data_IF_782347539774
#
_entry.id   IF_782347539774
#
_cell.length_a   1.000
_cell.length_b   1.000
_cell.length_c   1.000
_cell.angle_alpha   90.00
_cell.angle_beta   90.00
_cell.angle_gamma   90.00
#
_symmetry.space_group_name_H-M   'P 1'
#
loop_
_entity.id
_entity.type
_entity.pdbx_description
1 polymer ?
#
# COMPACT_ATOMS: atom_id res chain seq x y z
N UNK A 1 -13.70 12.26 -5.79
CA UNK A 1 -12.25 12.38 -4.82
C UNK A 1 -11.60 10.64 -4.85
N UNK A 2 -10.35 11.07 -5.18
CA UNK A 2 -9.31 10.08 -5.46
C UNK A 2 -8.57 9.80 -4.16
N UNK A 3 -8.60 8.62 -3.89
CA UNK A 3 -8.06 7.47 -3.02
C UNK A 3 -6.98 7.11 -3.78
N UNK A 4 -5.53 7.17 -2.64
CA UNK A 4 -4.67 6.54 -3.13
C UNK A 4 -3.80 5.69 -2.08
N UNK A 5 -3.85 4.32 -2.39
CA UNK A 5 -2.58 3.58 -1.60
C UNK A 5 -1.29 3.56 -1.69
N UNK A 6 -0.63 3.95 -0.76
CA UNK A 6 1.05 3.59 -1.19
C UNK A 6 1.68 2.63 0.15
N UNK A 7 2.21 2.04 -0.13
CA UNK A 7 3.23 1.46 0.46
C UNK A 7 4.47 1.93 0.81
N UNK A 8 5.77 1.99 1.68
CA UNK A 8 6.74 1.97 1.52
C UNK A 8 7.45 0.53 2.40
N UNK A 9 8.78 0.25 1.36
CA UNK A 9 9.12 -0.94 2.19
C UNK A 9 10.65 -0.75 2.22
N UNK A 10 11.45 -0.67 3.10
CA UNK A 10 13.10 -1.10 3.62
C UNK A 10 13.44 -1.82 2.13
N UNK A 11 14.17 -1.21 1.77
CA UNK A 11 15.41 -1.45 0.13
C UNK A 11 15.71 -2.73 0.36
N UNK A 12 15.75 -3.65 1.48
CA UNK A 12 16.77 -4.52 1.75
C UNK A 12 15.92 -5.75 1.61
N UNK A 13 14.57 -5.19 1.91
CA UNK A 13 13.53 -6.62 2.22
C UNK A 13 13.58 -7.52 0.75
N UNK A 14 13.57 -8.68 0.87
CA UNK A 14 13.24 -9.39 -0.49
C UNK A 14 11.63 -9.60 -0.40
N UNK A 15 11.64 -8.79 -1.30
CA UNK A 15 9.88 -9.01 -1.37
C UNK A 15 9.13 -9.96 -2.31
N UNK A 16 10.14 -10.62 -3.42
CA UNK A 16 9.87 -11.78 -4.28
C UNK A 16 9.92 -13.07 -2.75
N UNK A 17 10.52 -13.00 -2.08
CA UNK A 17 10.20 -14.14 -1.20
C UNK A 17 9.03 -14.09 -0.56
N UNK A 18 8.28 -12.88 -0.51
CA UNK A 18 6.84 -12.82 0.66
C UNK A 18 5.79 -13.05 -0.66
N UNK A 19 6.09 -13.14 -2.12
CA UNK A 19 5.33 -13.10 -3.00
C UNK A 19 5.43 -12.33 -3.90
N UNK A 20 5.36 -11.06 -3.92
CA UNK A 20 5.51 -9.46 -4.19
C UNK A 20 6.23 -9.47 -5.60
N UNK A 21 6.01 -9.96 -6.70
CA UNK A 21 6.49 -10.34 -7.83
C UNK A 21 6.47 -9.40 -8.69
N UNK A 22 8.43 -9.37 -9.15
CA UNK A 22 7.93 -8.12 -10.79
C UNK A 22 7.26 -9.01 -11.98
N UNK A 23 6.27 -8.40 -12.44
CA UNK A 23 5.48 -8.20 -13.75
C UNK A 23 6.55 -8.02 -14.83
N UNK A 24 7.04 -8.87 -15.57
CA UNK A 24 7.83 -8.41 -17.03
C UNK A 24 6.60 -8.45 -18.07
N UNK A 25 7.19 -7.77 -19.15
CA UNK A 25 6.31 -7.78 -20.61
C UNK A 25 7.57 -8.82 -21.30
N UNK A 26 7.03 -9.50 -22.72
CA UNK A 26 7.51 -10.44 -23.43
C UNK A 26 7.41 -9.89 -24.85
N UNK A 27 8.56 -9.84 -24.94
CA UNK A 27 9.04 -9.33 -26.94
C UNK A 27 9.57 -10.54 -27.49
N UNK A 28 9.19 -10.69 -28.13
CA UNK A 28 10.15 -11.87 -28.86
C UNK A 28 10.88 -13.07 -28.07
N UNK A 29 10.33 -13.37 -27.06
CA UNK A 29 10.97 -14.65 -26.19
C UNK A 29 11.74 -14.19 -25.02
N UNK A 30 12.03 -13.20 -25.19
CA UNK A 30 12.93 -12.27 -24.15
C UNK A 30 11.81 -11.41 -23.28
N UNK A 31 12.29 -11.36 -21.86
CA UNK A 31 11.64 -10.68 -20.68
C UNK A 31 11.72 -9.98 -20.07
N UNK A 32 10.84 -8.46 -20.11
CA UNK A 32 11.62 -7.29 -19.82
C UNK A 32 11.07 -6.80 -18.77
N UNK A 33 12.00 -5.87 -17.99
CA UNK A 33 11.09 -4.98 -16.78
C UNK A 33 10.51 -3.90 -17.65
N UNK A 34 9.41 -3.48 -16.65
CA UNK A 34 8.76 -1.92 -17.14
C UNK A 34 9.10 -1.56 -16.44
N UNK A 35 8.95 -0.19 -17.51
CA UNK A 35 9.02 1.07 -16.77
C UNK A 35 8.06 2.48 -16.27
N UNK A 36 7.11 2.42 -15.20
CA UNK A 36 7.74 2.04 -13.77
C UNK A 36 7.50 0.84 -14.05
N UNK A 37 8.43 0.14 -12.90
CA UNK A 37 8.33 -1.62 -12.66
C UNK A 37 7.11 -1.55 -12.01
N UNK A 38 6.07 -2.66 -12.08
CA UNK A 38 5.18 -3.30 -11.75
C UNK A 38 5.25 -4.92 -10.91
N UNK A 39 4.82 -4.88 -10.09
CA UNK A 39 4.77 -5.92 -8.79
C UNK A 39 3.20 -6.45 -8.96
N UNK A 40 3.25 -7.64 -8.41
CA UNK A 40 1.57 -8.38 -8.26
C UNK A 40 1.75 -9.45 -7.33
N UNK A 41 0.73 -9.64 -6.32
CA UNK A 41 0.48 -10.03 -5.44
C UNK A 41 -0.28 -11.21 -5.50
N UNK A 42 -0.16 -12.09 -5.45
CA UNK A 42 -1.64 -13.36 -5.73
C UNK A 42 -1.80 -13.28 -6.44
N UNK A 43 -2.00 -13.08 -7.65
CA UNK A 43 -2.65 -12.88 -8.84
C UNK A 43 -3.66 -11.39 -8.23
N UNK A 44 -3.85 -10.96 -7.06
CA UNK A 44 -5.30 -9.95 -6.63
C UNK A 44 -4.85 -8.17 -6.59
N UNK A 45 -3.71 -8.21 -6.31
CA UNK A 45 -3.42 -6.81 -5.81
C UNK A 45 -1.97 -6.76 -7.00
N UNK A 46 -2.21 -5.28 -8.09
CA UNK A 46 -0.93 -4.70 -8.60
C UNK A 46 -0.55 -3.62 -8.03
N UNK A 47 0.63 -2.99 -7.71
CA UNK A 47 1.71 -2.91 -7.70
C UNK A 47 2.49 -1.63 -8.18
N UNK A 48 2.47 -0.24 -8.72
CA UNK A 48 3.37 0.37 -9.28
C UNK A 48 4.58 1.26 -8.50
N UNK A 49 6.08 0.87 -8.89
CA UNK A 49 6.80 1.33 -8.12
C UNK A 49 7.24 3.12 -8.28
N UNK A 50 6.75 3.76 -6.93
CA UNK A 50 7.04 4.88 -7.17
C UNK A 50 8.43 5.63 -7.09
N UNK A 51 9.08 6.55 -7.61
CA UNK A 51 10.36 6.84 -6.91
C UNK A 51 10.62 8.16 -7.32
N UNK A 52 9.64 9.08 -6.99
CA UNK A 52 9.75 10.43 -7.00
C UNK A 52 8.97 10.32 -5.32
N UNK A 53 9.91 10.06 -4.14
CA UNK A 53 9.49 10.13 -2.96
C UNK A 53 9.65 10.97 -2.18
N UNK A 54 10.27 12.28 -2.82
CA UNK A 54 10.78 13.72 -1.90
C UNK A 54 9.60 14.24 -1.34
N UNK A 55 8.43 14.56 -2.05
CA UNK A 55 7.23 14.92 -1.56
C UNK A 55 6.48 14.65 -0.31
N UNK A 56 6.70 12.88 0.10
CA UNK A 56 6.34 12.57 1.22
C UNK A 56 7.15 13.14 2.31
N UNK A 57 8.64 13.59 2.37
CA UNK A 57 8.88 14.08 3.79
C UNK A 57 8.58 15.43 4.25
N UNK A 58 7.66 15.97 3.29
CA UNK A 58 7.16 17.01 4.09
C UNK A 58 5.76 16.95 4.33
N UNK A 59 4.67 15.40 4.29
CA UNK A 59 4.01 15.09 4.66
C UNK A 59 4.24 14.55 6.38
N UNK A 60 4.84 13.57 6.41
CA UNK A 60 5.00 12.65 7.33
C UNK A 60 6.30 12.78 8.11
N UNK A 61 6.69 14.19 7.97
CA UNK A 61 7.53 14.61 9.09
C UNK A 61 9.07 13.55 8.83
N UNK A 62 10.12 14.28 9.69
CA UNK A 62 11.07 14.31 9.37
C UNK A 62 11.88 12.99 10.51
N UNK A 63 11.19 12.30 11.29
CA UNK A 63 10.88 10.88 11.75
C UNK A 63 11.21 9.43 11.28
N UNK A 64 11.11 10.00 9.94
CA UNK A 64 10.83 8.85 9.22
C UNK A 64 11.99 8.52 8.10
N UNK A 65 12.40 8.30 7.74
CA UNK A 65 13.26 7.65 6.63
C UNK A 65 13.44 7.13 5.52
N UNK A 66 12.53 7.84 4.56
CA UNK A 66 11.99 7.48 3.46
C UNK A 66 12.74 6.89 1.92
N UNK A 67 14.29 7.86 2.72
CA UNK A 67 15.21 7.75 1.74
C UNK A 67 15.91 5.79 1.16
N UNK A 68 15.54 5.25 2.23
CA UNK A 68 16.07 3.63 2.36
C UNK A 68 14.69 2.99 2.27
N UNK A 69 13.52 3.29 1.92
CA UNK A 69 12.52 2.71 1.04
C UNK A 69 12.33 2.52 -0.41
N UNK A 70 11.50 2.30 -0.64
CA UNK A 70 10.66 1.42 -1.78
C UNK A 70 9.61 2.10 -2.05
N UNK A 71 8.75 2.81 -2.26
CA UNK A 71 7.42 3.23 -2.90
C UNK A 71 6.82 1.85 -3.94
N UNK A 72 5.39 1.70 -3.18
CA UNK A 72 4.65 1.21 -4.47
C UNK A 72 3.18 1.80 -4.06
N UNK A 73 2.51 1.94 -5.00
CA UNK A 73 1.57 2.96 -5.04
C UNK A 73 0.58 1.44 -5.64
N UNK A 74 -0.56 1.06 -5.13
CA UNK A 74 -1.60 0.34 -5.49
C UNK A 74 -2.89 0.50 -6.88
N UNK A 75 -2.57 -0.25 -7.95
CA UNK A 75 -3.38 0.13 -8.71
C UNK A 75 -4.61 -0.44 -9.11
N UNK A 76 -5.60 0.06 -9.81
CA UNK A 76 -6.78 -0.65 -10.63
C UNK A 76 -7.49 -0.16 -9.39
N UNK A 77 -8.42 -1.09 -9.62
CA UNK A 77 -9.56 -0.95 -8.92
C UNK A 77 -10.06 -1.70 -7.58
N UNK A 78 -8.58 -2.32 -6.88
CA UNK A 78 -9.32 -3.13 -5.21
C UNK A 78 -9.41 -2.01 -4.41
N UNK A 79 -8.87 -1.09 -4.56
CA UNK A 79 -9.42 0.17 -2.94
C UNK A 79 -10.55 0.64 -3.66
N UNK A 80 -10.81 0.51 -4.70
CA UNK A 80 -12.90 1.17 -4.75
C UNK A 80 -13.37 -0.16 -4.58
N UNK A 81 -13.35 -1.60 -4.20
CA UNK A 81 -13.83 -2.75 -4.46
C UNK A 81 -13.89 -3.11 -2.92
N UNK A 82 -12.73 -2.16 -2.20
CA UNK A 82 -12.97 -2.72 -1.10
C UNK A 82 -13.95 -1.68 -0.18
N UNK A 83 -13.76 -0.18 -0.62
CA UNK A 83 -14.36 0.69 -0.15
C UNK A 83 -15.87 0.33 -0.29
N UNK A 84 -16.02 -0.16 -1.26
CA UNK A 84 -17.30 -0.49 -1.41
C UNK A 84 -18.06 -1.63 -0.67
N UNK A 85 -17.17 -2.20 -0.04
CA UNK A 85 -17.48 -3.65 0.46
C UNK A 85 -17.45 -3.03 2.09
N UNK A 86 -17.17 -1.94 2.08
CA UNK A 86 -16.88 -1.39 3.76
C UNK A 86 -18.51 -0.69 3.60
N UNK A 87 -18.81 0.26 2.67
CA UNK A 87 -19.67 1.10 2.60
C UNK A 87 -21.26 -0.33 3.03
N UNK A 88 -20.96 -1.33 2.18
CA UNK A 88 -21.93 -2.47 2.36
C UNK A 88 -21.99 -3.59 3.50
N UNK A 89 -21.35 -3.06 4.35
CA UNK A 89 -20.97 -3.88 5.74
C UNK A 89 -20.82 -5.23 5.33
N UNK A 90 -20.00 -5.66 4.58
CA UNK A 90 -19.89 -7.11 4.14
C UNK A 90 -18.37 -7.63 4.73
N UNK A 91 -18.82 -8.88 4.95
CA UNK A 91 -17.50 -9.45 4.84
C UNK A 91 -16.45 -8.91 4.08
N UNK A 92 -14.71 -8.66 4.72
CA UNK A 92 -13.80 -8.24 4.20
C UNK A 92 -12.84 -9.15 3.80
N UNK A 93 -13.19 -10.48 4.71
CA UNK A 93 -11.68 -11.74 5.20
C UNK A 93 -10.98 -11.78 3.78
N UNK A 94 -11.92 -12.20 2.39
CA UNK A 94 -11.59 -12.46 1.03
C UNK A 94 -10.84 -11.61 0.60
N UNK A 95 -10.72 -10.32 1.05
CA UNK A 95 -10.71 -9.38 -0.13
C UNK A 95 -9.05 -9.31 -0.27
N UNK A 96 -8.60 -9.12 -1.72
CA UNK A 96 -7.54 -8.92 -1.75
C UNK A 96 -6.18 -7.59 -0.77
N UNK A 97 -6.82 -6.98 -0.47
CA UNK A 97 -6.30 -6.00 0.47
C UNK A 97 -6.15 -6.74 1.99
N UNK A 98 -6.93 -7.35 2.65
CA UNK A 98 -7.34 -8.13 3.61
C UNK A 98 -6.64 -9.08 3.77
N UNK A 99 -6.36 -10.13 3.00
CA UNK A 99 -5.38 -11.00 2.70
C UNK A 99 -3.74 -10.62 2.73
N UNK A 100 -3.33 -9.06 1.75
CA UNK A 100 -2.32 -8.79 1.71
C UNK A 100 -1.66 -8.27 3.14
N UNK A 101 -2.39 -7.78 3.79
CA UNK A 101 -2.36 -7.26 5.59
C UNK A 101 -2.14 -8.71 6.37
N UNK A 102 -2.31 -9.38 6.48
CA UNK A 102 -2.33 -10.68 7.24
C UNK A 102 -1.31 -11.77 6.74
N UNK A 103 -1.45 -11.98 5.45
CA UNK A 103 -0.41 -12.47 4.74
C UNK A 103 1.25 -12.09 4.20
N UNK A 104 1.29 -10.60 3.75
CA UNK A 104 2.28 -10.13 3.43
C UNK A 104 2.68 -9.11 4.28
N UNK A 105 2.12 -8.15 4.57
CA UNK A 105 2.70 -7.09 5.87
C UNK A 105 2.74 -7.75 7.23
N UNK A 106 1.91 -8.70 7.59
CA UNK A 106 2.07 -8.72 9.14
C UNK A 106 3.55 -9.65 8.80
N UNK A 107 4.22 -10.51 8.07
CA UNK A 107 5.57 -10.53 8.06
C UNK A 107 6.54 -9.16 7.71
N UNK A 108 6.47 -8.76 7.83
CA UNK A 108 7.46 -7.03 7.51
C UNK A 108 7.50 -6.71 8.70
N UNK A 109 8.76 -6.29 9.70
CA UNK A 109 8.56 -5.49 10.72
C UNK A 109 8.51 -3.72 10.53
N UNK A 110 9.12 -3.58 9.43
CA UNK A 110 9.33 -1.83 9.25
C UNK A 110 8.27 -1.97 7.98
N UNK A 111 7.10 -0.99 7.58
CA UNK A 111 7.33 -0.58 6.61
C UNK A 111 6.05 0.95 7.21
N UNK A 112 5.80 1.32 6.30
CA UNK A 112 4.72 2.58 6.14
C UNK A 112 3.68 2.39 5.04
N UNK A 113 2.41 2.71 5.16
CA UNK A 113 1.35 2.93 4.44
C UNK A 113 0.53 3.82 4.37
N UNK A 114 1.07 4.93 3.56
CA UNK A 114 -0.14 6.18 3.09
C UNK A 114 -1.55 5.93 2.77
N UNK A 115 -2.37 6.11 3.26
CA UNK A 115 -4.01 6.54 2.24
C UNK A 115 -4.41 8.38 2.09
N UNK A 116 -3.79 8.65 0.62
CA UNK A 116 -3.63 9.76 0.33
C UNK A 116 -5.43 10.56 -0.24
N UNK A 117 -5.88 11.67 -0.12
CA UNK A 117 -6.93 11.98 -0.14
C UNK A 117 -6.62 13.14 -1.92
N UNK A 118 -7.00 12.99 -2.81
CA UNK A 118 -6.83 14.00 -3.57
C UNK A 118 -5.12 14.18 -3.90
N UNK A 119 -5.15 13.06 -3.67
CA UNK A 119 -3.13 13.04 -4.06
C UNK A 119 -2.52 13.33 -2.91
N UNK A 120 -2.67 14.24 -2.31
CA UNK A 120 -1.72 15.10 -1.30
C UNK A 120 -2.14 15.12 0.36
N UNK A 121 -3.75 14.91 0.24
CA UNK A 121 -4.22 15.02 1.67
C UNK A 121 -3.77 14.33 3.00
N UNK A 122 -3.80 14.69 3.81
CA UNK A 122 -3.46 13.29 4.75
C UNK A 122 -3.26 14.18 6.02
N UNK A 123 -4.08 13.50 7.26
CA UNK A 123 -5.12 13.67 7.95
C UNK A 123 -4.12 13.62 9.42
N UNK A 124 -4.15 12.67 9.62
CA UNK A 124 -3.48 12.04 10.60
C UNK A 124 -2.12 10.56 10.78
N UNK A 125 -1.46 10.49 11.48
CA UNK A 125 0.10 9.98 11.54
C UNK A 125 -0.29 9.04 12.74
N UNK A 126 -0.34 7.74 12.30
CA UNK A 126 -0.73 6.36 13.65
C UNK A 126 1.12 5.74 14.18
N UNK A 127 1.27 5.28 14.61
CA UNK A 127 2.30 4.73 15.09
C UNK A 127 1.67 3.02 15.31
N UNK A 128 1.58 1.99 14.59
CA UNK A 128 1.36 0.95 14.80
C UNK A 128 1.76 -0.34 15.46
N UNK A 129 1.61 -1.07 16.25
CA UNK A 129 2.39 -1.87 16.99
C UNK A 129 1.52 -3.31 16.61
N UNK A 130 0.39 -3.55 16.22
CA UNK A 130 -0.42 -4.67 15.74
C UNK A 130 -1.10 -4.61 14.55
N UNK A 131 -1.14 -5.78 13.28
CA UNK A 131 -1.79 -5.99 12.15
C UNK A 131 -3.11 -5.80 12.50
N UNK A 132 -3.93 -6.25 13.59
CA UNK A 132 -5.36 -5.91 13.46
C UNK A 132 -5.46 -4.35 13.50
N UNK A 133 -4.55 -3.92 14.52
CA UNK A 133 -4.55 -2.20 14.56
C UNK A 133 -4.62 -1.39 13.43
N UNK A 134 -3.85 -1.79 12.43
CA UNK A 134 -3.38 -1.16 10.82
C UNK A 134 -4.57 -1.18 10.23
N UNK A 135 -5.13 -2.48 10.20
CA UNK A 135 -6.30 -2.91 8.95
C UNK A 135 -7.20 -2.18 9.68
N UNK A 136 -7.51 -2.42 10.92
CA UNK A 136 -9.00 -1.26 11.67
C UNK A 136 -9.00 0.14 11.42
N UNK A 137 -7.42 0.95 11.31
CA UNK A 137 -7.59 2.24 11.17
C UNK A 137 -7.55 2.11 9.73
N UNK A 138 -6.64 1.23 8.54
CA UNK A 138 -7.48 1.50 7.13
C UNK A 138 -9.18 1.73 6.95
N UNK A 139 -9.72 0.71 7.29
CA UNK A 139 -11.14 0.43 7.02
C UNK A 139 -11.46 1.52 7.93
N UNK A 140 -11.80 2.27 8.89
CA UNK A 140 -12.22 3.54 8.91
C UNK A 140 -11.89 4.51 8.29
N UNK A 141 -10.71 4.67 7.86
CA UNK A 141 -10.06 5.84 6.90
C UNK A 141 -11.02 6.02 5.76
N UNK A 142 -11.65 4.70 4.90
CA UNK A 142 -11.75 4.50 3.90
C UNK A 142 -13.43 4.62 3.86
N UNK A 143 -13.95 5.10 5.19
CA UNK A 143 -15.43 4.91 5.77
C UNK A 143 -15.98 6.16 4.88
N UNK A 144 -17.29 5.80 4.39
CA UNK A 144 -17.75 7.32 3.57
C UNK A 144 -18.10 8.10 4.22
N UNK A 145 -18.50 7.88 5.51
CA UNK A 145 -18.95 8.79 6.07
C UNK A 145 -18.06 9.18 6.77
N UNK A 146 -16.47 9.20 6.78
CA UNK A 146 -15.87 9.70 7.46
C UNK A 146 -14.14 9.44 6.87
N UNK A 147 -14.10 9.66 5.57
CA UNK A 147 -12.62 9.56 5.14
C UNK A 147 -11.74 10.59 5.41
N UNK A 148 -10.38 9.74 5.68
CA UNK A 148 -9.36 10.17 5.77
C UNK A 148 -8.12 9.63 5.47
N UNK A 149 -7.28 11.06 4.86
CA UNK A 149 -6.08 10.47 4.72
C UNK A 149 -5.21 10.28 6.37
N UNK A 150 -4.48 8.59 6.06
CA UNK A 150 -3.93 8.30 6.94
C UNK A 150 -2.52 7.89 7.09
N UNK A 151 -1.52 7.73 7.94
CA UNK A 151 -0.14 7.04 7.90
C UNK A 151 -0.33 6.01 9.00
N UNK A 152 -0.06 4.82 8.18
CA UNK A 152 0.41 4.16 9.42
C UNK A 152 1.73 3.86 9.22
N UNK A 153 2.35 3.89 10.47
CA UNK A 153 3.79 3.48 10.45
C UNK A 153 3.93 2.46 11.62
N UNK A 154 4.90 1.38 11.00
CA UNK A 154 5.31 0.50 11.61
C UNK A 154 7.09 0.74 11.98
N UNK A 155 7.59 0.66 13.12
CA UNK A 155 8.74 0.28 12.90
C UNK A 155 9.66 -0.55 13.99
#
# INVERSE_FOLDING_TARGET
>A
MDILFELFLPKEINIESLGLKEVFVEWAGERYSQEPKKFQWNDSLIFEEYKDTAGYHNIIGNDIILEESRCYTLQGNALNQFQALICEERDLANHGICLFFNEFIAKITNWIILILIDYDQFDKIYNINDINEAFYLLERSLHPENIEGIALVKK
#
